data_IF_632544109871
#
_entry.id   IF_632544109871
#
_cell.length_a   1.000
_cell.length_b   1.000
_cell.length_c   1.000
_cell.angle_alpha   90.00
_cell.angle_beta   90.00
_cell.angle_gamma   90.00
#
_symmetry.space_group_name_H-M   'P 1'
#
loop_
_entity.id
_entity.type
_entity.pdbx_description
1 polymer ?
#
# COMPACT_ATOMS: atom_id res chain seq x y z
N UNK A 1 -25.43 19.38 -0.19
CA UNK A 1 -24.84 18.74 0.54
C UNK A 1 -23.52 18.83 0.12
N UNK A 2 -22.33 19.08 0.90
CA UNK A 2 -20.89 19.00 0.58
C UNK A 2 -20.55 17.38 0.70
N UNK A 3 -20.13 17.61 -0.47
CA UNK A 3 -19.12 16.26 -0.78
C UNK A 3 -17.47 16.48 -1.23
N UNK A 4 -17.38 15.78 -0.71
CA UNK A 4 -15.70 15.98 -0.75
C UNK A 4 -15.06 14.37 -1.70
N UNK A 5 -14.53 14.53 -2.87
CA UNK A 5 -13.79 13.67 -3.51
C UNK A 5 -12.44 13.64 -3.46
N UNK A 6 -11.28 12.63 -3.19
CA UNK A 6 -10.24 12.09 -2.84
C UNK A 6 -9.89 10.73 -3.78
N UNK A 7 -8.49 10.92 -4.27
CA UNK A 7 -7.60 10.10 -4.40
C UNK A 7 -7.17 9.08 -3.38
N UNK A 8 -7.06 7.62 -3.29
CA UNK A 8 -6.61 7.33 -2.36
C UNK A 8 -5.75 6.51 -3.14
N UNK A 9 -4.12 6.69 -3.05
CA UNK A 9 -3.09 6.11 -3.63
C UNK A 9 -2.65 4.40 -3.10
N UNK A 10 -2.19 3.48 -3.91
CA UNK A 10 -1.75 2.14 -3.16
C UNK A 10 -0.50 2.84 -3.18
N UNK A 11 0.31 1.77 -2.49
CA UNK A 11 1.99 1.95 -2.42
C UNK A 11 2.59 0.69 -3.13
N UNK A 12 4.04 0.81 -2.54
CA UNK A 12 4.91 -0.55 -2.88
C UNK A 12 5.93 -0.52 -2.09
N UNK A 13 6.20 -1.73 -0.95
CA UNK A 13 7.70 -1.79 -0.41
C UNK A 13 9.07 -2.04 -1.52
N UNK A 14 9.56 -0.89 -1.51
CA UNK A 14 10.81 -1.08 -2.19
C UNK A 14 11.90 -1.97 -1.52
N UNK A 15 11.80 -1.74 -0.18
CA UNK A 15 12.40 -2.73 0.82
C UNK A 15 11.70 -3.23 1.81
N UNK A 16 11.36 -4.67 2.38
CA UNK A 16 11.16 -4.78 3.56
C UNK A 16 11.95 -6.24 4.03
N UNK A 17 13.03 -5.74 5.07
CA UNK A 17 13.75 -6.63 5.93
C UNK A 17 12.71 -6.83 7.31
N UNK A 18 12.66 -8.02 7.72
CA UNK A 18 11.98 -8.52 8.83
C UNK A 18 13.01 -9.26 9.51
N UNK A 19 13.31 -8.25 11.01
CA UNK A 19 13.86 -8.69 12.10
C UNK A 19 13.40 -9.56 13.03
N UNK A 20 13.79 -9.29 14.38
CA UNK A 20 13.57 -9.99 15.60
C UNK A 20 12.02 -9.91 15.81
N UNK A 21 11.10 -11.22 15.84
CA UNK A 21 9.73 -11.15 16.87
C UNK A 21 10.11 -10.73 18.12
N UNK A 22 8.97 -9.59 18.71
CA UNK A 22 8.79 -8.81 19.72
C UNK A 22 8.10 -9.63 20.38
N UNK A 23 8.00 -9.11 21.83
CA UNK A 23 7.27 -10.06 22.91
C UNK A 23 6.02 -9.66 22.59
N UNK A 24 5.42 -8.79 22.40
CA UNK A 24 3.87 -8.40 21.57
C UNK A 24 3.90 -9.34 20.66
N UNK A 25 4.29 -9.72 19.96
CA UNK A 25 3.75 -10.87 19.09
C UNK A 25 3.97 -10.76 17.56
N UNK A 26 4.35 -9.32 17.70
CA UNK A 26 4.78 -8.39 16.53
C UNK A 26 6.23 -8.98 15.77
N UNK A 27 6.56 -8.43 14.62
CA UNK A 27 8.31 -8.35 14.11
C UNK A 27 8.79 -6.64 14.06
N UNK A 28 9.97 -6.59 14.50
CA UNK A 28 10.89 -5.31 13.86
C UNK A 28 10.68 -5.50 12.17
N UNK A 29 10.43 -4.31 11.75
CA UNK A 29 10.59 -4.43 9.96
C UNK A 29 11.77 -2.91 9.98
N UNK A 30 11.96 -2.96 8.63
CA UNK A 30 12.53 -1.94 8.65
C UNK A 30 11.83 -1.76 6.64
N UNK A 31 10.98 -0.45 6.07
CA UNK A 31 10.63 -0.93 4.95
C UNK A 31 11.10 0.32 4.32
N UNK A 32 10.98 0.41 3.05
CA UNK A 32 11.00 1.63 2.21
C UNK A 32 9.95 1.25 1.26
N UNK A 33 9.39 2.30 1.33
CA UNK A 33 7.69 2.76 0.96
C UNK A 33 7.64 3.71 -0.25
N UNK A 34 7.16 3.64 -1.45
CA UNK A 34 6.70 4.64 -2.09
C UNK A 34 5.49 4.32 -2.32
N UNK A 35 4.64 5.67 -2.63
CA UNK A 35 2.88 5.52 -2.91
C UNK A 35 3.22 5.55 -4.67
N UNK A 36 1.97 5.05 -5.26
CA UNK A 36 2.04 4.76 -6.63
C UNK A 36 0.89 5.65 -7.21
N UNK A 37 0.70 5.92 -8.16
CA UNK A 37 -0.28 6.30 -9.05
C UNK A 37 -1.60 5.90 -9.35
N UNK A 38 -1.83 4.34 -8.41
CA UNK A 38 -2.86 3.19 -8.92
C UNK A 38 -3.89 3.68 -7.46
N UNK A 39 -4.97 4.32 -7.85
CA UNK A 39 -5.83 4.98 -6.49
C UNK A 39 -7.12 4.18 -6.71
N UNK A 40 -7.86 3.97 -5.16
CA UNK A 40 -9.00 3.91 -5.38
C UNK A 40 -9.52 5.05 -5.22
N UNK A 41 -11.01 5.36 -5.71
CA UNK A 41 -11.30 7.04 -5.42
C UNK A 41 -12.69 6.76 -4.09
N UNK A 42 -12.67 7.88 -3.39
CA UNK A 42 -13.60 8.30 -2.24
C UNK A 42 -14.30 8.95 -2.45
N UNK A 43 -15.20 8.97 -2.07
CA UNK A 43 -16.29 10.27 -2.29
C UNK A 43 -17.03 10.31 -0.22
N UNK A 44 -16.58 11.39 -0.13
CA UNK A 44 -17.10 11.86 1.64
C UNK A 44 -18.32 12.53 1.70
N UNK A 45 -19.70 12.06 2.10
CA UNK A 45 -20.78 13.37 2.16
C UNK A 45 -21.27 13.10 3.68
N UNK A 46 -21.18 14.64 4.11
CA UNK A 46 -22.42 14.04 5.42
C UNK A 46 -23.39 13.97 5.31
N UNK A 47 -23.91 13.18 6.24
CA UNK A 47 -25.60 12.80 6.64
C UNK A 47 -25.63 13.29 7.64
N UNK A 48 -27.59 13.11 7.86
CA UNK A 48 -27.91 13.24 9.43
C UNK A 48 -26.95 12.50 10.37
N UNK A 49 -27.19 11.13 10.53
CA UNK A 49 -26.32 10.58 11.05
C UNK A 49 -26.31 9.07 10.54
N UNK A 50 -25.51 7.93 11.79
CA UNK A 50 -24.71 7.07 11.02
C UNK A 50 -23.32 6.84 10.26
N UNK A 51 -23.29 6.03 10.22
CA UNK A 51 -21.62 5.38 9.15
C UNK A 51 -22.17 4.92 8.60
N UNK A 52 -21.87 5.16 7.15
CA UNK A 52 -22.24 4.22 5.85
C UNK A 52 -21.10 4.01 4.72
N UNK A 53 -20.83 3.01 5.07
CA UNK A 53 -20.05 2.29 3.41
C UNK A 53 -20.54 1.81 2.48
N UNK A 54 -20.15 2.64 0.97
CA UNK A 54 -20.95 1.93 0.31
C UNK A 54 -19.73 1.79 -0.76
N UNK A 55 -20.08 0.24 -1.64
CA UNK A 55 -18.41 -0.23 -2.20
C UNK A 55 -19.19 -1.18 -3.26
N UNK A 56 -19.69 -0.71 -4.54
CA UNK A 56 -20.57 -1.59 -5.69
C UNK A 56 -19.76 -2.06 -6.61
N UNK A 57 -18.52 -1.76 -6.77
CA UNK A 57 -17.56 -2.70 -7.41
C UNK A 57 -16.91 -3.71 -6.98
N UNK A 58 -16.94 -4.01 -5.89
CA UNK A 58 -15.96 -5.32 -5.27
C UNK A 58 -16.64 -5.69 -3.66
N UNK A 59 -17.12 -6.79 -3.85
CA UNK A 59 -17.74 -7.29 -3.00
C UNK A 59 -16.93 -8.18 -2.07
N UNK A 60 -15.31 -8.24 -2.29
CA UNK A 60 -14.85 -8.35 -1.16
C UNK A 60 -13.98 -7.37 -0.13
N UNK A 61 -15.09 -5.66 -0.08
CA UNK A 61 -14.53 -4.97 1.06
C UNK A 61 -15.92 -5.15 1.46
N UNK A 62 -15.31 -5.01 2.54
CA UNK A 62 -16.68 -5.24 3.93
C UNK A 62 -17.65 -3.75 3.96
N UNK A 63 -18.54 -3.87 3.74
CA UNK A 63 -19.52 -2.40 4.28
C UNK A 63 -19.74 -1.84 5.23
N UNK A 64 -19.90 -2.80 6.41
CA UNK A 64 -19.80 -2.54 8.01
C UNK A 64 -18.49 -2.26 8.92
N UNK A 65 -18.83 -2.87 10.29
CA UNK A 65 -17.89 -2.55 10.74
C UNK A 65 -15.88 -3.35 11.17
N UNK A 66 -16.25 -4.45 9.81
CA UNK A 66 -15.11 -5.01 9.65
C UNK A 66 -14.23 -4.08 8.66
N UNK A 67 -14.94 -2.55 8.16
CA UNK A 67 -13.82 -2.11 7.17
C UNK A 67 -12.84 -0.84 7.90
N UNK A 68 -11.76 -0.81 7.47
CA UNK A 68 -10.90 0.27 8.24
C UNK A 68 -11.49 1.58 8.22
N UNK A 69 -12.14 1.82 7.18
CA UNK A 69 -12.60 3.03 6.66
C UNK A 69 -13.39 3.71 7.67
N UNK A 70 -14.61 2.75 7.75
CA UNK A 70 -15.58 2.45 8.85
C UNK A 70 -14.79 2.97 10.38
N UNK A 71 -14.43 2.04 10.80
CA UNK A 71 -13.46 1.94 12.30
C UNK A 71 -12.63 3.87 12.04
N UNK A 72 -12.12 4.19 11.41
CA UNK A 72 -11.29 5.44 11.09
C UNK A 72 -12.21 6.52 11.01
N UNK A 73 -13.38 6.60 10.55
CA UNK A 73 -14.52 7.25 10.34
C UNK A 73 -15.09 7.75 11.70
N UNK A 74 -15.58 6.70 12.47
CA UNK A 74 -16.23 6.67 13.85
C UNK A 74 -14.73 7.50 14.71
N UNK A 75 -14.30 6.92 14.74
CA UNK A 75 -12.96 7.66 15.87
C UNK A 75 -12.56 9.22 15.32
N UNK A 76 -12.39 9.50 13.95
CA UNK A 76 -12.08 11.06 14.29
C UNK A 76 -13.27 11.90 13.98
N UNK A 77 -14.53 11.60 13.71
CA UNK A 77 -15.70 11.89 14.46
C UNK A 77 -15.95 12.20 16.07
N UNK A 78 -15.46 11.60 16.65
CA UNK A 78 -15.42 11.77 17.97
C UNK A 78 -14.86 13.15 18.32
N UNK A 79 -13.85 13.33 17.67
CA UNK A 79 -13.23 15.12 18.16
C UNK A 79 -14.13 16.17 17.30
N UNK A 80 -15.02 15.99 16.20
CA UNK A 80 -15.69 17.10 16.23
C UNK A 80 -17.03 17.54 16.64
N UNK A 81 -17.08 17.54 17.93
CA UNK A 81 -18.22 17.70 18.45
C UNK A 81 -19.59 17.80 17.65
N UNK A 82 -19.41 17.46 16.37
CA UNK A 82 -20.50 17.36 15.47
C UNK A 82 -21.63 16.40 15.94
N UNK A 83 -22.86 16.74 15.60
CA UNK A 83 -24.10 15.41 15.22
C UNK A 83 -24.38 15.63 14.16
N UNK A 84 -23.53 14.40 13.28
CA UNK A 84 -23.24 14.28 12.26
C UNK A 84 -23.29 13.05 11.50
N UNK A 85 -23.79 12.33 10.43
CA UNK A 85 -23.34 10.91 9.70
C UNK A 85 -22.40 10.97 9.01
N UNK A 86 -22.10 10.33 8.25
CA UNK A 86 -21.17 10.21 7.45
C UNK A 86 -21.16 9.09 6.17
N UNK A 87 -21.51 9.49 5.26
CA UNK A 87 -21.59 8.29 4.20
C UNK A 87 -20.08 8.28 3.22
N UNK A 88 -19.60 7.11 3.07
CA UNK A 88 -18.29 7.00 2.50
C UNK A 88 -18.64 6.17 1.10
N UNK A 89 -18.26 6.86 -0.06
CA UNK A 89 -18.27 6.01 -1.07
C UNK A 89 -17.05 5.35 -1.48
N UNK A 90 -16.83 4.10 -2.01
CA UNK A 90 -15.23 3.65 -2.32
C UNK A 90 -15.17 3.09 -3.87
N UNK A 91 -14.85 4.10 -4.66
CA UNK A 91 -14.20 3.10 -5.89
C UNK A 91 -13.13 2.05 -5.60
N UNK A 92 -13.44 0.65 -5.75
CA UNK A 92 -12.02 0.61 -5.51
C UNK A 92 -11.29 -0.19 -7.00
N UNK A 93 -9.65 0.53 -6.97
CA UNK A 93 -8.93 -0.17 -8.42
C UNK A 93 -8.07 -1.14 -7.83
N UNK A 94 -7.37 -0.77 -6.39
CA UNK A 94 -6.47 -1.67 -5.50
C UNK A 94 -7.07 -3.00 -5.60
N UNK A 95 -6.42 -4.08 -5.59
CA UNK A 95 -6.83 -5.07 -5.54
C UNK A 95 -6.78 -5.40 -3.90
N UNK A 96 -7.83 -6.00 -3.26
CA UNK A 96 -8.35 -6.87 -1.87
C UNK A 96 -7.31 -7.04 -1.69
N UNK A 97 -6.37 -7.25 -0.57
CA UNK A 97 -4.93 -8.22 -0.27
C UNK A 97 -3.91 -8.71 -0.87
N UNK A 98 -3.74 -7.50 -1.56
CA UNK A 98 -2.75 -7.09 -2.57
C UNK A 98 -1.07 -7.07 -1.99
N UNK A 99 -0.88 -6.75 -0.90
CA UNK A 99 0.13 -5.75 -0.42
C UNK A 99 0.41 -4.56 -0.87
N UNK A 100 -0.75 -4.03 -1.34
CA UNK A 100 -0.33 -2.46 -1.75
C UNK A 100 -0.97 -1.23 -0.92
N UNK A 101 -1.73 -2.38 0.23
CA UNK A 101 -2.18 -1.31 1.27
C UNK A 101 -3.42 -0.55 1.36
N UNK A 102 -4.32 -0.48 0.06
CA UNK A 102 -5.28 -0.04 -0.30
C UNK A 102 -6.78 0.52 0.59
N UNK A 103 -7.12 -0.52 1.97
CA UNK A 103 -7.51 -0.19 2.84
C UNK A 103 -6.97 0.66 3.70
N UNK A 104 -5.55 0.69 4.06
CA UNK A 104 -5.23 1.60 5.08
C UNK A 104 -4.99 3.08 4.40
N UNK A 105 -4.91 3.27 3.03
CA UNK A 105 -4.77 4.35 1.96
C UNK A 105 -6.51 4.60 1.98
N UNK A 106 -7.63 4.12 1.90
CA UNK A 106 -8.63 4.55 2.28
C UNK A 106 -9.12 4.86 3.45
N UNK A 107 -8.66 4.38 4.72
CA UNK A 107 -8.79 4.93 5.90
C UNK A 107 -8.06 6.06 6.27
N UNK A 108 -6.81 6.59 5.78
CA UNK A 108 -5.94 7.80 5.56
C UNK A 108 -7.01 8.83 5.46
N UNK A 109 -7.16 8.48 3.67
CA UNK A 109 -8.16 9.41 3.15
C UNK A 109 -9.20 9.92 3.90
N UNK A 110 -9.97 9.13 4.35
CA UNK A 110 -11.17 9.11 5.36
C UNK A 110 -10.84 10.17 6.87
N UNK A 111 -9.82 9.71 7.26
CA UNK A 111 -9.53 10.58 8.45
C UNK A 111 -9.42 12.04 7.91
N UNK A 112 -8.16 12.35 7.00
CA UNK A 112 -7.47 13.53 6.20
C UNK A 112 -8.73 14.31 5.78
N UNK A 113 -9.53 13.63 5.41
CA UNK A 113 -10.93 14.47 4.29
C UNK A 113 -12.06 14.93 5.95
N UNK A 114 -12.19 14.07 6.36
CA UNK A 114 -13.06 14.53 7.91
C UNK A 114 -12.32 15.56 9.10
N UNK A 115 -11.08 15.53 8.66
CA UNK A 115 -10.74 16.38 9.61
C UNK A 115 -10.63 17.87 8.65
N UNK A 116 -10.92 17.76 7.63
CA UNK A 116 -11.09 19.05 7.01
C UNK A 116 -12.26 19.13 6.87
N UNK A 117 -13.31 18.05 6.32
CA UNK A 117 -14.99 18.59 6.00
C UNK A 117 -15.40 18.97 7.67
N UNK A 118 -15.25 18.53 9.00
CA UNK A 118 -15.40 19.09 9.91
C UNK A 118 -14.78 20.23 10.61
N UNK A 119 -13.56 20.84 9.90
CA UNK A 119 -13.24 21.75 10.52
C UNK A 119 -12.26 21.25 12.04
N UNK A 120 -11.83 19.88 12.19
CA UNK A 120 -11.44 19.48 13.36
C UNK A 120 -9.88 19.87 13.59
N UNK A 121 -9.23 20.12 13.03
CA UNK A 121 -8.00 21.12 12.58
C UNK A 121 -6.57 20.27 13.38
N UNK A 122 -7.01 18.77 13.69
CA UNK A 122 -5.71 17.88 14.08
C UNK A 122 -4.48 18.08 13.22
N UNK A 123 -3.38 18.16 13.93
CA UNK A 123 -2.31 18.17 13.31
C UNK A 123 -2.13 16.78 12.48
N UNK A 124 -0.96 16.54 11.45
CA UNK A 124 -0.77 15.80 10.80
C UNK A 124 -0.19 14.50 11.82
N UNK A 125 0.71 14.77 13.05
CA UNK A 125 1.27 13.72 13.69
C UNK A 125 -0.31 13.05 14.69
N UNK A 126 -1.07 13.89 14.92
CA UNK A 126 -2.21 13.35 15.71
C UNK A 126 -3.07 12.92 15.02
N UNK A 127 -3.23 12.81 13.39
CA UNK A 127 -4.01 12.23 12.84
C UNK A 127 -3.01 10.76 12.40
N UNK A 128 -1.78 10.72 12.45
CA UNK A 128 -1.05 9.29 11.90
C UNK A 128 -1.17 8.49 13.36
N UNK A 129 -0.58 8.99 14.86
CA UNK A 129 -1.10 8.53 15.92
C UNK A 129 -2.79 7.82 15.77
N UNK A 130 -3.73 8.79 15.06
CA UNK A 130 -5.13 7.84 15.20
C UNK A 130 -4.96 6.89 14.38
N UNK A 131 -4.74 7.11 13.04
CA UNK A 131 -4.87 6.21 12.22
C UNK A 131 -4.00 4.89 12.66
N UNK A 132 -2.55 4.86 13.39
CA UNK A 132 -2.17 3.62 13.79
C UNK A 132 -2.80 2.55 14.35
N UNK A 133 -3.66 2.83 15.09
CA UNK A 133 -4.19 1.97 16.18
C UNK A 133 -5.59 1.35 14.69
N UNK A 134 -5.56 1.60 13.46
CA UNK A 134 -6.06 0.45 12.71
C UNK A 134 -5.68 0.34 11.70
N UNK A 135 -4.14 0.28 11.51
CA UNK A 135 -3.09 0.29 11.01
C UNK A 135 -1.93 0.26 10.69
N UNK A 136 -0.83 -0.62 10.63
CA UNK A 136 0.49 -0.19 10.52
C UNK A 136 0.89 0.86 9.20
N UNK A 137 0.25 1.09 7.97
CA UNK A 137 0.53 0.95 7.00
C UNK A 137 -0.27 2.74 7.04
N UNK A 138 -1.05 3.11 7.62
CA UNK A 138 -1.98 4.27 7.74
C UNK A 138 -1.08 5.35 7.77
N UNK A 139 -0.62 5.29 8.89
CA UNK A 139 0.45 6.82 8.97
C UNK A 139 1.32 6.94 7.56
N UNK A 140 1.86 5.96 6.80
CA UNK A 140 2.81 6.00 5.66
C UNK A 140 1.67 7.27 4.44
N UNK A 141 0.20 6.94 4.33
CA UNK A 141 -0.34 7.40 3.27
C UNK A 141 -0.56 8.64 4.17
N UNK A 142 -0.71 9.15 5.49
CA UNK A 142 -0.84 10.82 5.86
C UNK A 142 0.76 11.59 5.69
N UNK A 143 1.81 10.50 5.44
CA UNK A 143 2.92 11.30 5.60
C UNK A 143 3.25 11.76 4.29
N UNK A 144 2.71 11.30 3.28
CA UNK A 144 2.94 12.09 1.70
C UNK A 144 3.97 12.16 1.17
N UNK A 145 5.11 11.38 1.41
CA UNK A 145 6.21 11.32 0.97
C UNK A 145 6.77 9.89 0.86
N UNK A 146 7.60 9.58 0.08
CA UNK A 146 8.50 7.99 0.06
C UNK A 146 9.16 8.19 1.43
N UNK A 147 9.10 7.22 2.15
CA UNK A 147 9.42 6.99 3.60
C UNK A 147 10.72 5.27 4.08
N UNK A 148 11.51 5.95 4.47
CA UNK A 148 11.77 4.75 5.51
C UNK A 148 10.88 4.13 6.82
N UNK A 149 9.95 3.57 7.01
CA UNK A 149 9.49 2.82 8.01
C UNK A 149 10.29 1.69 8.95
N UNK A 150 10.44 2.21 10.47
CA UNK A 150 10.71 1.50 11.29
C UNK A 150 9.84 1.08 12.18
N UNK A 151 10.51 0.00 13.46
CA UNK A 151 9.54 -0.03 13.93
C UNK A 151 8.78 -1.66 13.65
N UNK A 152 7.28 -1.37 14.32
CA UNK A 152 6.34 -2.01 12.97
C UNK A 152 5.20 -1.47 12.20
N UNK A 153 5.77 -0.29 11.59
CA UNK A 153 5.92 0.65 10.43
C UNK A 153 5.18 1.80 11.06
N UNK A 154 5.65 2.19 12.23
CA UNK A 154 4.91 3.34 12.76
C UNK A 154 5.78 4.80 12.78
N UNK A 155 7.06 4.29 12.93
CA UNK A 155 8.41 5.35 12.70
C UNK A 155 8.59 5.75 11.50
N UNK A 156 8.25 7.16 10.93
CA UNK A 156 8.50 7.20 9.00
C UNK A 156 9.77 8.49 9.55
N UNK A 157 10.53 8.18 8.37
CA UNK A 157 11.87 9.05 7.74
C UNK A 157 12.20 9.20 6.71
N UNK A 158 11.50 10.59 5.85
CA UNK A 158 11.53 11.29 4.78
C UNK A 158 12.78 10.70 4.17
N UNK A 159 12.32 9.92 2.65
CA UNK A 159 13.22 10.40 1.65
C UNK A 159 12.67 11.40 0.89
N UNK A 160 14.18 12.11 0.86
CA UNK A 160 14.06 13.57 0.54
C UNK A 160 14.13 13.17 -1.21
N UNK A 161 14.75 12.46 -1.85
CA UNK A 161 14.99 12.46 -3.28
C UNK A 161 14.50 11.02 -3.95
N UNK A 162 13.54 10.88 -4.71
CA UNK A 162 13.40 9.23 -5.50
C UNK A 162 13.35 9.79 -6.96
N UNK A 163 14.02 9.11 -7.72
CA UNK A 163 13.77 9.07 -8.94
C UNK A 163 12.45 8.80 -9.85
N UNK A 164 11.82 9.26 -10.94
CA UNK A 164 10.49 8.30 -11.48
C UNK A 164 11.26 7.17 -11.91
N UNK A 165 9.99 6.25 -11.62
CA UNK A 165 10.08 4.89 -11.47
C UNK A 165 9.04 4.54 -12.76
N UNK A 166 8.70 4.56 -13.79
CA UNK A 166 7.94 3.40 -14.29
C UNK A 166 7.72 2.05 -13.96
N UNK A 167 6.31 1.83 -13.72
CA UNK A 167 6.25 0.35 -13.17
C UNK A 167 4.85 -0.41 -14.18
N UNK A 168 5.04 -1.55 -14.22
CA UNK A 168 4.38 -2.34 -14.18
C UNK A 168 4.05 -3.32 -12.69
N UNK A 169 2.91 -3.30 -12.42
CA UNK A 169 2.03 -4.22 -11.32
C UNK A 169 1.35 -5.16 -11.63
N UNK A 170 1.42 -6.59 -11.26
CA UNK A 170 0.65 -7.31 -11.65
C UNK A 170 0.07 -7.84 -10.14
N UNK A 171 -1.11 -8.18 -10.42
CA UNK A 171 -1.92 -8.99 -9.38
C UNK A 171 -2.78 -10.01 -9.59
N UNK A 172 -2.12 -11.38 -9.38
CA UNK A 172 -2.59 -12.68 -9.60
C UNK A 172 -3.65 -13.10 -9.25
N UNK A 173 -4.62 -12.04 -8.33
CA UNK A 173 -5.71 -12.13 -8.28
C UNK A 173 -6.06 -13.41 -7.16
N UNK A 174 -5.34 -14.14 -6.38
CA UNK A 174 -5.15 -14.69 -4.98
C UNK A 174 -4.99 -13.58 -3.73
N UNK A 175 -5.64 -14.62 -2.73
CA UNK A 175 -5.15 -13.60 -1.56
C UNK A 175 -4.62 -14.73 -0.48
N UNK A 176 -3.60 -13.80 0.11
CA UNK A 176 -2.51 -14.36 0.91
C UNK A 176 -2.93 -13.69 2.40
N UNK A 177 -3.00 -14.23 3.48
CA UNK A 177 -3.28 -13.40 4.91
C UNK A 177 -2.39 -13.08 4.72
N UNK A 178 -1.75 -11.73 5.45
CA UNK A 178 -0.53 -11.31 5.75
C UNK A 178 0.10 -11.82 6.95
N UNK A 179 -1.12 -12.41 8.34
CA UNK A 179 -0.59 -13.15 9.33
C UNK A 179 -0.14 -14.50 9.05
N UNK A 180 -0.27 -15.01 8.47
CA UNK A 180 -0.10 -16.47 7.75
C UNK A 180 2.01 -16.45 7.26
N UNK A 181 1.69 -14.92 6.39
CA UNK A 181 3.20 -14.97 5.99
C UNK A 181 4.02 -14.88 7.25
N UNK A 182 4.13 -13.97 8.13
CA UNK A 182 4.67 -13.58 9.15
C UNK A 182 5.09 -14.99 9.70
N UNK A 183 3.72 -15.36 9.89
CA UNK A 183 4.36 -16.54 11.10
C UNK A 183 4.87 -17.52 10.36
N UNK A 184 5.11 -18.07 9.39
CA UNK A 184 5.62 -18.86 8.34
C UNK A 184 7.03 -18.19 8.26
N UNK A 185 7.39 -16.69 8.60
CA UNK A 185 8.37 -16.48 8.07
C UNK A 185 9.86 -16.93 9.10
N UNK A 186 10.83 -17.13 8.76
CA UNK A 186 12.13 -17.81 9.64
C UNK A 186 13.24 -17.03 9.16
N UNK A 187 13.45 -16.06 9.99
CA UNK A 187 15.01 -15.44 9.62
C UNK A 187 15.87 -16.21 9.11
N UNK A 188 16.37 -15.71 7.87
CA UNK A 188 17.91 -16.14 7.40
C UNK A 188 19.14 -15.03 8.22
N UNK A 189 20.00 -15.94 8.23
CA UNK A 189 21.08 -14.63 8.75
C UNK A 189 21.34 -13.86 7.69
N UNK A 190 21.12 -13.85 6.45
CA UNK A 190 22.36 -12.96 5.20
C UNK A 190 22.04 -11.76 5.03
N UNK A 191 21.23 -10.76 6.35
CA UNK A 191 21.67 -9.41 6.28
C UNK A 191 22.96 -8.59 6.25
N UNK A 192 23.94 -8.77 5.32
CA UNK A 192 25.03 -7.74 5.24
C UNK A 192 23.74 -6.43 6.03
N UNK A 193 24.34 -5.20 6.50
CA UNK A 193 23.77 -4.50 6.46
C UNK A 193 23.81 -3.50 5.32
N UNK A 194 22.44 -3.30 4.67
CA UNK A 194 22.35 -2.17 3.69
C UNK A 194 21.72 -0.88 4.31
N UNK A 195 22.99 -0.49 4.41
CA UNK A 195 22.44 1.43 4.54
C UNK A 195 21.39 1.93 3.22
N UNK A 196 20.45 2.36 3.72
CA UNK A 196 19.12 3.14 2.76
C UNK A 196 19.98 4.36 3.01
N UNK A 197 20.23 5.24 1.53
CA UNK A 197 20.56 6.78 1.38
C UNK A 197 19.06 7.49 1.69
N UNK A 198 19.02 8.82 2.35
CA UNK A 198 18.17 9.50 2.38
C UNK A 198 17.58 9.89 0.80
N UNK A 199 18.36 9.60 -0.17
CA UNK A 199 18.49 10.26 -1.49
C UNK A 199 18.76 9.43 -2.29
N UNK A 200 17.81 9.01 -3.64
CA UNK A 200 17.81 8.14 -4.35
C UNK A 200 18.05 8.68 -5.64
N UNK A 201 19.43 9.20 -6.47
CA UNK A 201 19.00 10.06 -7.94
C UNK A 201 19.27 9.05 -8.93
N UNK A 202 18.76 7.73 -9.09
CA UNK A 202 18.44 7.26 -9.84
C UNK A 202 18.45 5.90 -9.88
N UNK A 203 17.39 5.05 -11.04
CA UNK A 203 16.46 3.89 -10.67
C UNK A 203 17.72 2.74 -10.52
N UNK A 204 18.89 2.86 -10.85
CA UNK A 204 19.58 2.03 -10.42
C UNK A 204 20.62 2.17 -9.11
N UNK A 205 20.16 3.20 -8.55
CA UNK A 205 20.24 3.43 -7.09
C UNK A 205 18.94 2.42 -6.31
N UNK A 206 17.91 3.06 -6.62
CA UNK A 206 17.20 2.23 -5.71
C UNK A 206 16.89 0.46 -6.40
N UNK A 207 16.89 -0.26 -7.20
CA UNK A 207 17.46 -1.51 -7.71
C UNK A 207 18.35 -2.18 -6.66
N UNK A 208 19.56 -0.97 -6.77
CA UNK A 208 20.04 -2.10 -5.56
C UNK A 208 20.09 -2.30 -4.04
N UNK A 209 19.42 -1.66 -3.64
CA UNK A 209 18.38 -1.54 -2.52
C UNK A 209 17.33 -2.31 -2.35
N UNK A 210 16.69 -2.92 -3.11
CA UNK A 210 15.77 -3.54 -3.79
C UNK A 210 15.59 -5.12 -2.99
N UNK A 211 14.64 -5.50 -1.56
CA UNK A 211 15.08 -6.82 -0.88
C UNK A 211 13.45 -6.71 -0.52
N UNK A 212 12.56 -8.02 -0.69
CA UNK A 212 11.96 -8.20 0.11
C UNK A 212 11.69 -9.94 1.34
N UNK A 213 12.15 -9.79 2.20
CA UNK A 213 12.23 -11.01 3.19
C UNK A 213 10.94 -12.03 3.04
N UNK A 214 9.80 -11.55 3.06
CA UNK A 214 8.44 -12.39 2.97
C UNK A 214 8.61 -12.88 1.45
N UNK A 215 8.67 -12.31 0.32
CA UNK A 215 9.26 -13.17 -0.93
C UNK A 215 9.34 -14.48 -0.71
N UNK A 216 10.51 -14.90 -0.49
CA UNK A 216 10.42 -16.46 -0.27
C UNK A 216 9.43 -17.66 0.74
N UNK A 217 8.60 -16.65 1.66
CA UNK A 217 7.61 -17.68 2.04
C UNK A 217 6.35 -17.27 1.28
N UNK A 218 5.75 -16.00 0.22
CA UNK A 218 4.65 -16.04 -0.53
C UNK A 218 4.88 -16.81 -1.61
N UNK A 219 6.16 -16.97 -2.60
CA UNK A 219 6.44 -18.00 -3.12
C UNK A 219 6.67 -19.06 -3.56
N UNK A 220 6.48 -19.95 -2.11
CA UNK A 220 6.57 -21.17 -1.68
C UNK A 220 4.98 -21.33 -1.77
N UNK A 221 4.52 -20.23 -1.77
CA UNK A 221 2.67 -20.67 -1.09
C UNK A 221 1.86 -20.07 -2.70
N UNK A 222 2.33 -19.34 -3.37
CA UNK A 222 2.38 -18.80 -4.27
C UNK A 222 2.91 -18.77 -5.34
N UNK A 223 3.02 -20.17 -6.15
CA UNK A 223 4.16 -20.26 -7.26
C UNK A 223 4.15 -18.97 -8.18
N UNK A 224 3.09 -18.54 -8.79
CA UNK A 224 2.71 -17.58 -9.66
C UNK A 224 3.20 -15.91 -9.15
N UNK A 225 3.43 -15.69 -8.08
CA UNK A 225 4.16 -15.22 -7.81
C UNK A 225 5.57 -15.00 -8.44
N UNK A 226 6.43 -16.23 -8.48
CA UNK A 226 7.57 -16.25 -8.90
C UNK A 226 7.98 -16.08 -10.60
N UNK A 227 6.28 -16.72 -11.08
CA UNK A 227 6.34 -16.77 -12.27
C UNK A 227 5.99 -14.97 -13.14
N UNK A 228 5.28 -14.39 -12.70
CA UNK A 228 5.10 -13.10 -12.47
C UNK A 228 6.46 -12.41 -12.96
N UNK A 229 7.29 -12.64 -11.35
CA UNK A 229 8.76 -11.57 -11.50
C UNK A 229 9.62 -12.20 -13.02
N UNK A 230 9.37 -13.57 -13.17
CA UNK A 230 10.45 -13.72 -14.79
C UNK A 230 9.99 -13.53 -15.42
N UNK A 231 8.45 -13.35 -15.76
CA UNK A 231 7.49 -12.87 -16.96
C UNK A 231 8.01 -10.91 -16.82
N UNK A 232 7.91 -10.22 -15.97
CA UNK A 232 8.25 -9.37 -16.23
C UNK A 232 9.86 -8.96 -16.60
N UNK A 233 11.13 -9.64 -15.67
CA UNK A 233 12.10 -9.73 -16.20
C UNK A 233 12.40 -9.89 -17.59
N UNK A 234 11.70 -11.08 -18.29
CA UNK A 234 11.60 -11.77 -19.55
C UNK A 234 11.36 -10.27 -20.43
N UNK A 235 10.30 -9.04 -19.89
CA UNK A 235 9.87 -8.39 -20.80
C UNK A 235 10.79 -7.00 -20.41
N UNK A 236 11.57 -7.37 -19.94
CA UNK A 236 12.86 -5.79 -19.85
C UNK A 236 12.60 -4.67 -18.62
N UNK A 237 12.09 -5.49 -17.26
CA UNK A 237 12.14 -4.55 -16.33
C UNK A 237 13.36 -4.71 -16.07
N UNK A 238 13.90 -3.47 -15.06
CA UNK A 238 15.21 -3.49 -14.69
C UNK A 238 15.47 -4.18 -13.46
N UNK A 239 14.13 -4.54 -12.45
CA UNK A 239 14.69 -5.32 -11.16
C UNK A 239 12.71 -5.77 -11.40
N UNK A 240 12.33 -6.70 -10.37
CA UNK A 240 11.13 -7.01 -10.07
C UNK A 240 11.06 -7.99 -9.00
N UNK A 241 9.63 -7.51 -8.06
CA UNK A 241 9.83 -7.68 -6.49
C UNK A 241 8.35 -7.66 -6.33
N UNK A 242 7.95 -8.55 -5.31
CA UNK A 242 6.90 -8.87 -4.48
C UNK A 242 6.30 -7.80 -3.53
N UNK A 243 5.56 -7.08 -3.67
CA UNK A 243 5.26 -5.79 -2.42
C UNK A 243 4.49 -6.42 -1.31
N UNK A 244 5.21 -5.79 -0.30
CA UNK A 244 4.62 -6.31 1.21
C UNK A 244 4.76 -7.56 1.20
N UNK A 245 3.32 -8.06 2.26
CA UNK A 245 3.16 -9.83 1.62
C UNK A 245 2.91 -10.32 0.50
N UNK A 246 2.66 -9.88 -0.41
CA UNK A 246 1.91 -10.16 -1.46
C UNK A 246 0.85 -10.10 -1.73
N UNK A 247 0.16 -10.56 -2.92
CA UNK A 247 0.76 -11.23 -3.67
C UNK A 247 1.23 -10.32 -5.31
N UNK A 248 0.65 -9.28 -5.42
CA UNK A 248 1.09 -8.09 -6.45
C UNK A 248 2.57 -7.89 -6.51
N UNK A 249 3.43 -7.92 -7.50
CA UNK A 249 4.27 -8.36 -8.27
C UNK A 249 4.48 -6.65 -8.97
N UNK A 250 6.14 -6.09 -8.93
CA UNK A 250 6.50 -5.02 -9.70
C UNK A 250 7.14 -5.39 -10.45
N UNK A 251 7.77 -4.63 -11.42
CA UNK A 251 8.73 -4.56 -12.10
C UNK A 251 8.89 -2.82 -12.10
N UNK A 252 10.34 -2.63 -12.62
CA UNK A 252 10.53 -1.44 -12.43
C UNK A 252 11.41 -0.94 -13.88
N UNK A 253 11.00 -0.52 -14.67
CA UNK A 253 11.21 -0.13 -16.38
C UNK A 253 12.33 0.77 -16.36
N UNK A 254 12.91 0.75 -17.72
CA UNK A 254 13.73 2.06 -18.27
C UNK A 254 13.09 3.03 -18.54
N UNK A 255 12.05 3.04 -19.20
CA UNK A 255 11.20 4.42 -19.25
C UNK A 255 9.50 4.03 -19.20
N UNK A 256 8.67 4.87 -19.73
CA UNK A 256 6.98 4.66 -19.59
C UNK A 256 6.49 3.76 -20.95
N UNK A 257 6.97 3.91 -22.56
CA UNK A 257 7.15 3.41 -23.42
C UNK A 257 7.35 1.70 -22.89
N UNK A 258 8.57 1.62 -22.36
CA UNK A 258 8.66 -0.13 -22.06
C UNK A 258 8.10 -0.47 -21.34
N UNK A 259 7.09 0.14 -19.94
CA UNK A 259 6.86 -0.14 -18.91
C UNK A 259 5.11 -0.70 -20.27
N UNK A 260 4.70 0.18 -20.57
CA UNK A 260 3.42 -0.08 -21.50
C UNK A 260 3.60 -1.29 -21.91
N UNK A 261 4.49 -1.41 -22.98
CA UNK A 261 4.88 -2.92 -23.86
C UNK A 261 4.75 -3.86 -22.96
N UNK A 262 5.20 -3.67 -22.11
CA UNK A 262 5.09 -5.08 -21.00
C UNK A 262 4.22 -5.18 -20.32
N UNK A 263 3.33 -4.27 -19.98
CA UNK A 263 2.16 -4.36 -19.70
C UNK A 263 1.08 -5.25 -20.45
N UNK A 264 1.28 -5.18 -21.97
CA UNK A 264 0.49 -5.17 -23.11
C UNK A 264 0.92 -7.09 -23.28
N UNK A 265 2.31 -6.95 -23.05
CA UNK A 265 2.55 -8.48 -23.45
C UNK A 265 2.21 -9.67 -21.85
N UNK A 266 1.87 -8.44 -20.54
CA UNK A 266 1.99 -9.94 -19.62
C UNK A 266 0.10 -9.74 -19.70
N UNK A 267 -0.08 -9.06 -20.30
CA UNK A 267 -1.72 -9.12 -20.37
C UNK A 267 -2.35 -10.52 -21.87
N UNK A 268 -1.46 -10.43 -22.34
CA UNK A 268 -1.79 -11.23 -23.50
C UNK A 268 -1.11 -12.96 -23.07
N UNK A 269 0.07 -12.91 -22.36
CA UNK A 269 0.51 -14.08 -22.63
C UNK A 269 0.51 -14.66 -20.94
N UNK A 270 -0.07 -13.74 -19.78
CA UNK A 270 -0.42 -13.86 -18.89
C UNK A 270 -1.69 -14.38 -18.68
N UNK A 271 -2.34 -15.21 -17.42
CA UNK A 271 -3.46 -15.69 -17.03
C UNK A 271 -4.70 -14.59 -17.13
N UNK A 272 -5.70 -14.55 -17.96
CA UNK A 272 -7.05 -13.65 -17.84
C UNK A 272 -7.13 -12.97 -16.62
N UNK A 273 -7.09 -13.28 -15.17
CA UNK A 273 -7.46 -13.06 -13.93
C UNK A 273 -6.81 -12.42 -13.55
N UNK A 274 -5.12 -12.19 -14.23
CA UNK A 274 -4.16 -11.20 -13.42
C UNK A 274 -4.72 -9.67 -14.07
N UNK A 275 -5.12 -8.81 -12.53
CA UNK A 275 -4.85 -7.62 -12.62
C UNK A 275 -3.53 -6.51 -12.95
N UNK A 276 -3.55 -6.15 -14.12
CA UNK A 276 -2.04 -5.38 -14.85
C UNK A 276 -2.50 -3.82 -14.83
N UNK A 277 -1.15 -3.56 -14.29
CA UNK A 277 -1.38 -1.74 -14.14
C UNK A 277 -0.01 -1.20 -14.55
N UNK A 278 -0.13 -0.03 -15.47
CA UNK A 278 0.98 0.61 -15.62
C UNK A 278 1.35 1.83 -14.72
N UNK A 279 2.00 2.00 -13.90
CA UNK A 279 2.25 3.19 -12.73
C UNK A 279 3.52 3.77 -12.92
N UNK A 280 3.73 4.68 -12.11
CA UNK A 280 4.72 5.36 -11.38
C UNK A 280 4.24 5.52 -9.83
N UNK A 281 5.87 5.90 -9.41
CA UNK A 281 5.90 6.63 -8.05
C UNK A 281 5.52 8.09 -8.00
N UNK A 282 4.76 8.24 -6.80
CA UNK A 282 3.76 9.67 -6.74
C UNK A 282 4.51 10.35 -5.05
#
# INVERSE_FOLDING_TARGET
MKILKLKSPGKINLRLDVFDKRPDGYHNIRMLNSAVNVYDDIEIQLVERGVEIVCDNDPLVPLGEDNIAFKACKEIMAYSNKNVGVRIVIKKNIPVASGMGGGSSNAASVIMGLNQMLKINLSIEKLMKIGFRFGSDIPFFMFGAPAVATGIGETLTKVKKMPTMPMVLVNPGVSVPTKSVYEKYQRTNSLTPVELPNEFTTKKAVVRVLNNDLERVTTKQVPVVQEIKEMLMKYGALASQMTGSGPTVFGIFPDKEKAEKAAKKVQTHGDTKWRVFVAENV
#
